data_IF_919036175912
#
_entry.id   IF_919036175912
#
_cell.length_a   1.000
_cell.length_b   1.000
_cell.length_c   1.000
_cell.angle_alpha   90.00
_cell.angle_beta   90.00
_cell.angle_gamma   90.00
#
_symmetry.space_group_name_H-M   'P 1'
#
loop_
_entity.id
_entity.type
_entity.pdbx_description
1 polymer ?
#
# COMPACT_ATOMS: atom_id res chain seq x y z
N UNK A 1 -3.81 -12.82 -20.24
CA UNK A 1 -3.16 -12.72 -18.47
C UNK A 1 -3.77 -11.24 -17.77
N UNK A 2 -4.64 -11.27 -16.86
CA UNK A 2 -4.78 -9.73 -16.65
C UNK A 2 -3.64 -9.45 -15.99
N UNK A 3 -3.23 -8.03 -16.32
CA UNK A 3 -2.20 -7.42 -15.43
C UNK A 3 -2.64 -6.91 -14.00
N UNK A 4 -1.77 -7.40 -13.19
CA UNK A 4 -1.51 -7.77 -11.65
C UNK A 4 -0.44 -6.33 -10.88
N UNK A 5 -1.58 -5.44 -10.44
CA UNK A 5 -0.71 -4.74 -9.64
C UNK A 5 -0.89 -4.94 -7.75
N UNK A 6 0.12 -4.77 -7.09
CA UNK A 6 0.23 -4.43 -5.65
C UNK A 6 0.42 -2.96 -5.99
N UNK A 7 -0.63 -2.49 -4.61
CA UNK A 7 -0.50 -0.73 -4.14
C UNK A 7 -0.39 -1.06 -2.94
N UNK A 8 0.55 -0.63 -2.15
CA UNK A 8 0.78 0.26 -0.63
C UNK A 8 0.65 1.53 -0.51
N UNK A 9 -0.38 1.30 0.61
CA UNK A 9 -0.89 2.84 1.08
C UNK A 9 -0.47 3.09 2.35
N UNK A 10 0.42 4.06 2.52
CA UNK A 10 0.65 5.01 3.67
C UNK A 10 0.27 5.39 4.55
N UNK A 11 0.02 5.24 6.04
CA UNK A 11 -0.45 6.01 6.97
C UNK A 11 -0.48 7.18 6.90
N UNK A 12 0.29 8.22 6.57
CA UNK A 12 0.52 9.38 6.19
C UNK A 12 -0.49 9.97 5.05
N UNK A 13 -0.46 8.65 4.13
CA UNK A 13 -1.47 8.99 2.76
C UNK A 13 -3.02 9.53 3.21
N UNK A 14 -3.17 8.33 4.07
CA UNK A 14 -4.39 8.19 4.25
C UNK A 14 -5.06 8.88 5.31
N UNK A 15 -4.36 9.41 6.51
CA UNK A 15 -4.81 9.78 7.85
C UNK A 15 -4.35 11.60 7.25
N UNK A 16 -4.86 12.64 7.57
CA UNK A 16 -4.96 14.16 7.65
C UNK A 16 -5.05 14.03 9.38
N UNK A 17 -4.26 15.09 9.88
CA UNK A 17 -4.64 15.47 11.23
C UNK A 17 -5.45 14.17 11.88
N UNK A 18 -4.84 13.14 11.82
CA UNK A 18 -5.22 12.06 12.79
C UNK A 18 -6.80 11.63 12.20
N UNK A 19 -7.35 12.04 11.19
CA UNK A 19 -8.85 11.58 11.10
C UNK A 19 -8.22 11.12 9.37
N UNK A 20 -9.01 9.96 9.27
CA UNK A 20 -8.71 9.41 7.62
C UNK A 20 -9.49 9.99 6.60
N UNK A 21 -8.69 10.33 5.80
CA UNK A 21 -9.09 11.25 4.23
C UNK A 21 -9.96 10.50 3.68
N UNK A 22 -10.91 10.22 3.52
CA UNK A 22 -12.13 9.40 2.44
C UNK A 22 -11.90 10.22 1.14
N UNK A 23 -11.63 10.86 0.92
CA UNK A 23 -11.20 11.59 -0.34
C UNK A 23 -9.84 10.80 -1.02
N UNK A 24 -9.30 10.51 -0.44
CA UNK A 24 -7.78 9.97 -0.73
C UNK A 24 -8.43 8.67 -1.24
N UNK A 25 -9.00 7.98 -0.29
CA UNK A 25 -9.59 6.49 -0.50
C UNK A 25 -10.35 6.20 -1.73
N UNK A 26 -11.84 7.39 -1.87
CA UNK A 26 -12.51 7.38 -3.00
C UNK A 26 -12.16 7.47 -4.35
N UNK A 27 -10.38 8.33 -4.40
CA UNK A 27 -9.81 8.36 -5.70
C UNK A 27 -9.26 7.10 -5.88
N UNK A 28 -8.49 6.12 -4.62
CA UNK A 28 -7.74 4.94 -5.26
C UNK A 28 -9.39 4.07 -5.39
N UNK A 29 -10.14 4.10 -4.94
CA UNK A 29 -11.77 2.79 -5.32
C UNK A 29 -12.02 3.74 -6.63
N UNK A 30 -11.84 4.55 -7.04
CA UNK A 30 -12.01 5.34 -8.43
C UNK A 30 -10.81 4.36 -9.44
N UNK A 31 -9.71 4.52 -9.05
CA UNK A 31 -8.61 4.45 -9.89
C UNK A 31 -8.35 2.77 -10.06
N UNK A 32 -8.70 1.82 -9.21
CA UNK A 32 -8.54 0.82 -9.23
C UNK A 32 -9.50 -0.14 -10.02
N UNK A 33 -10.84 0.65 -9.84
CA UNK A 33 -12.05 0.11 -10.52
C UNK A 33 -11.77 0.74 -12.06
N UNK A 34 -11.36 1.91 -12.37
CA UNK A 34 -10.85 2.52 -13.86
C UNK A 34 -9.83 1.33 -14.38
N UNK A 35 -9.08 1.17 -13.61
CA UNK A 35 -7.98 0.31 -14.33
C UNK A 35 -8.89 -1.32 -14.72
N UNK A 36 -9.59 -2.23 -13.48
CA UNK A 36 -10.24 -3.21 -13.56
C UNK A 36 -10.89 -3.77 -14.70
N UNK A 37 -11.71 -1.96 -15.05
CA UNK A 37 -12.28 -2.16 -16.45
C UNK A 37 -12.56 -2.02 -17.52
N UNK A 38 -11.17 -0.94 -17.84
CA UNK A 38 -10.81 -0.28 -18.95
C UNK A 38 -9.48 -0.96 -19.09
N UNK A 39 -8.39 -1.01 -18.34
CA UNK A 39 -7.27 -1.84 -18.59
C UNK A 39 -7.01 -3.71 -17.93
N UNK A 40 -8.12 -4.02 -17.61
CA UNK A 40 -8.08 -5.60 -17.48
C UNK A 40 -7.09 -6.20 -16.62
N UNK A 41 -6.67 -5.05 -15.41
CA UNK A 41 -5.58 -4.72 -14.23
C UNK A 41 -6.55 -5.12 -13.20
N UNK A 42 -5.81 -5.79 -12.45
CA UNK A 42 -6.74 -6.70 -10.94
C UNK A 42 -5.61 -5.76 -9.82
N UNK A 43 -6.10 -5.17 -8.80
CA UNK A 43 -5.04 -4.59 -7.79
C UNK A 43 -5.39 -5.35 -6.50
N UNK A 44 -4.47 -5.85 -5.39
CA UNK A 44 -4.03 -6.23 -4.28
C UNK A 44 -3.39 -5.30 -3.51
N UNK A 45 -4.18 -4.04 -2.10
CA UNK A 45 -3.58 -3.86 -1.30
C UNK A 45 -3.61 -3.72 -0.36
N UNK A 46 -2.06 -3.37 -0.12
CA UNK A 46 -1.43 -3.24 1.78
C UNK A 46 -1.75 -2.20 2.03
N UNK A 47 -2.25 -2.33 3.09
CA UNK A 47 -2.56 -0.81 3.77
C UNK A 47 -2.26 -0.98 5.48
N UNK A 48 -2.26 0.18 5.89
CA UNK A 48 -1.87 0.51 7.27
C UNK A 48 -2.97 1.42 8.09
N UNK A 49 -2.36 1.78 9.05
CA UNK A 49 -2.97 2.42 9.80
C UNK A 49 -3.72 2.22 11.32
N UNK A 50 -4.01 0.61 11.27
CA UNK A 50 -5.10 -0.08 12.54
C UNK A 50 -4.17 0.44 13.93
N UNK A 51 -3.03 0.53 14.51
CA UNK A 51 -2.22 1.30 15.11
C UNK A 51 -3.22 2.25 15.58
N UNK A 52 -2.61 3.33 14.67
CA UNK A 52 -2.99 4.87 14.78
C UNK A 52 -4.81 5.05 15.22
N UNK A 53 -5.50 4.11 14.37
CA UNK A 53 -6.93 4.23 14.63
C UNK A 53 -7.45 3.45 16.17
N UNK A 54 -6.68 2.47 16.25
CA UNK A 54 -6.87 1.93 17.91
C UNK A 54 -6.36 2.90 18.91
N UNK A 55 -5.01 3.59 18.70
CA UNK A 55 -4.82 4.46 19.35
C UNK A 55 -5.57 5.32 19.54
N UNK A 56 -6.44 6.12 19.00
CA UNK A 56 -7.40 7.08 18.95
C UNK A 56 -8.89 6.71 19.59
N UNK A 57 -9.04 5.14 19.41
CA UNK A 57 -10.19 4.74 20.37
C UNK A 57 -10.05 4.50 21.42
N UNK A 58 -8.83 4.32 21.93
CA UNK A 58 -8.27 4.07 23.17
C UNK A 58 -8.17 5.53 23.99
N UNK A 59 -7.84 6.44 23.21
CA UNK A 59 -7.80 7.56 23.38
C UNK A 59 -6.22 7.98 23.79
N UNK A 60 -5.82 7.09 23.30
CA UNK A 60 -3.92 7.69 23.55
C UNK A 60 -3.29 8.81 22.59
N UNK A 61 -2.90 9.64 23.14
CA UNK A 61 -2.19 10.86 22.63
C UNK A 61 -1.21 10.77 21.75
N UNK A 62 -0.53 10.04 22.29
CA UNK A 62 1.22 9.50 22.05
C UNK A 62 1.32 7.86 21.90
N UNK A 63 2.03 7.66 20.94
CA UNK A 63 2.47 5.86 20.66
C UNK A 63 2.98 5.34 21.93
N UNK A 64 2.04 4.40 22.29
CA UNK A 64 2.45 3.75 23.76
C UNK A 64 3.91 2.96 23.61
N UNK A 65 4.60 3.15 24.67
CA UNK A 65 6.02 2.35 24.47
C UNK A 65 6.03 0.62 24.84
N UNK A 66 4.51 0.57 25.34
CA UNK A 66 4.59 -1.10 25.60
C UNK A 66 3.88 -1.92 24.45
N UNK A 67 4.83 -3.07 24.09
CA UNK A 67 4.64 -4.15 23.14
C UNK A 67 2.72 -4.42 23.12
N UNK A 68 2.15 -5.08 24.17
CA UNK A 68 1.01 -5.39 24.25
C UNK A 68 -0.25 -4.43 24.33
N UNK A 69 0.06 -2.78 24.41
CA UNK A 69 -0.52 -2.09 24.35
C UNK A 69 -0.86 -1.66 22.77
N UNK A 70 0.30 -1.97 22.02
CA UNK A 70 0.37 -1.46 20.41
C UNK A 70 -0.30 -2.42 19.61
N UNK A 71 -0.48 -3.54 20.41
CA UNK A 71 -0.83 -5.16 19.86
C UNK A 71 -2.59 -4.68 20.44
N UNK A 72 -2.96 -4.04 21.21
CA UNK A 72 -4.31 -4.22 21.95
C UNK A 72 -4.90 -3.16 20.87
N UNK A 73 -4.39 -2.22 20.59
CA UNK A 73 -4.28 -1.05 19.56
C UNK A 73 -4.74 -1.06 18.02
N UNK A 74 -3.56 -2.13 17.49
CA UNK A 74 -4.14 -3.08 16.41
C UNK A 74 -5.11 -3.82 16.54
N UNK A 75 -5.50 -4.69 17.09
CA UNK A 75 -6.34 -5.48 17.25
C UNK A 75 -8.13 -4.61 17.25
N UNK A 76 -7.89 -3.22 17.94
CA UNK A 76 -8.93 -1.62 18.17
C UNK A 76 -9.38 -1.36 16.52
N UNK A 77 -8.22 -1.48 16.06
CA UNK A 77 -7.94 -0.44 14.79
C UNK A 77 -8.27 -1.32 14.21
N UNK A 78 -7.78 -2.56 13.93
CA UNK A 78 -8.27 -2.82 12.24
C UNK A 78 -9.54 -3.40 11.88
N UNK A 79 -10.34 -3.31 12.64
CA UNK A 79 -12.05 -3.43 12.24
C UNK A 79 -12.63 -2.29 11.38
N UNK A 80 -11.45 -1.17 12.35
CA UNK A 80 -12.17 0.41 11.95
C UNK A 80 -11.28 0.57 10.73
N UNK A 81 -9.92 -0.03 10.82
CA UNK A 81 -9.56 0.25 9.43
C UNK A 81 -10.23 -0.31 8.25
N UNK A 82 -11.04 -1.67 8.48
CA UNK A 82 -11.73 -1.98 7.12
C UNK A 82 -12.48 -1.50 6.84
N UNK A 83 -13.63 -1.00 8.24
CA UNK A 83 -14.89 -0.36 7.59
C UNK A 83 -14.78 1.33 6.87
N UNK A 84 -13.55 2.00 7.01
CA UNK A 84 -12.83 3.31 6.42
C UNK A 84 -12.76 2.52 5.06
N UNK A 85 -11.51 1.60 4.50
CA UNK A 85 -11.89 1.18 3.11
C UNK A 85 -12.80 0.71 2.65
N UNK A 86 -13.81 -0.09 3.15
CA UNK A 86 -15.00 -0.12 2.40
C UNK A 86 -15.71 0.86 2.06
N UNK A 87 -15.61 2.03 3.30
CA UNK A 87 -16.65 3.16 3.03
C UNK A 87 -16.04 3.78 1.84
N UNK A 88 -14.98 4.02 1.90
CA UNK A 88 -13.90 5.05 0.94
C UNK A 88 -14.09 4.34 -0.81
N UNK A 89 -13.56 2.92 -0.42
CA UNK A 89 -13.31 2.32 -1.88
C UNK A 89 -14.67 2.56 -2.67
N UNK A 90 -15.57 1.87 -1.76
CA UNK A 90 -17.05 1.90 -2.33
C UNK A 90 -17.53 3.18 -2.67
N UNK A 91 -17.50 4.47 -2.42
CA UNK A 91 -17.43 5.63 -3.23
C UNK A 91 -16.77 6.25 -4.03
N UNK A 92 -15.40 5.78 -4.42
CA UNK A 92 -14.93 6.08 -5.88
C UNK A 92 -15.65 4.88 -6.84
N UNK A 93 -15.65 3.44 -6.35
CA UNK A 93 -16.24 2.51 -7.44
C UNK A 93 -17.74 3.05 -7.73
N UNK A 94 -18.57 3.47 -6.80
CA UNK A 94 -20.20 3.78 -6.96
C UNK A 94 -19.58 5.04 -8.57
N UNK A 95 -18.80 6.23 -7.91
CA UNK A 95 -18.92 7.07 -8.81
C UNK A 95 -18.00 6.75 -10.41
N UNK A 96 -17.39 5.84 -10.43
CA UNK A 96 -17.22 5.17 -11.58
C UNK A 96 -18.72 4.47 -12.55
N UNK A 97 -19.07 3.75 -11.65
CA UNK A 97 -20.06 2.91 -12.21
C UNK A 97 -21.29 3.71 -12.57
N UNK A 98 -21.66 5.09 -11.47
CA UNK A 98 -22.78 5.89 -12.20
C UNK A 98 -21.87 6.88 -13.06
N UNK A 99 -20.88 7.02 -13.66
CA UNK A 99 -20.21 7.60 -14.99
C UNK A 99 -20.09 6.88 -16.20
N UNK A 100 -20.08 5.71 -15.98
CA UNK A 100 -20.12 4.94 -17.22
C UNK A 100 -22.03 3.73 -16.97
N UNK A 101 -22.65 4.48 -16.23
CA UNK A 101 -24.34 3.53 -16.40
C UNK A 101 -24.02 2.10 -16.16
N UNK A 102 -23.46 1.61 -15.44
CA UNK A 102 -23.30 0.78 -14.66
C UNK A 102 -24.13 0.34 -13.53
N UNK A 103 -24.31 -1.47 -13.50
CA UNK A 103 -24.55 -1.90 -11.92
C UNK A 103 -23.60 -2.42 -11.44
N UNK A 104 -22.47 -2.52 -10.83
CA UNK A 104 -21.39 -3.01 -10.06
C UNK A 104 -21.85 -3.25 -8.75
N UNK A 105 -20.85 -4.35 -8.02
CA UNK A 105 -21.15 -4.48 -6.60
C UNK A 105 -19.57 -4.27 -6.29
N UNK A 106 -18.92 -3.73 -5.15
CA UNK A 106 -17.88 -3.87 -4.71
C UNK A 106 -17.52 -4.70 -3.52
N UNK A 107 -16.70 -6.06 -3.80
CA UNK A 107 -16.70 -6.59 -2.52
C UNK A 107 -15.05 -6.49 -2.33
N UNK A 108 -14.47 -6.37 -1.34
CA UNK A 108 -13.33 -6.38 -0.36
C UNK A 108 -13.04 -7.67 -0.09
N UNK A 109 -12.00 -8.47 0.54
CA UNK A 109 -11.45 -9.16 1.21
C UNK A 109 -10.30 -9.22 2.04
N UNK A 110 -9.63 -9.31 3.24
CA UNK A 110 -9.31 -9.41 4.42
C UNK A 110 -8.31 -10.39 4.78
N UNK A 111 -7.54 -10.09 4.07
CA UNK A 111 -5.66 -11.31 4.76
C UNK A 111 -4.51 -10.63 5.76
N UNK A 112 -4.98 -11.36 6.75
CA UNK A 112 -3.50 -10.83 7.67
C UNK A 112 -2.61 -11.47 7.79
N UNK A 113 -1.55 -11.16 7.49
CA UNK A 113 -0.66 -12.62 7.62
C UNK A 113 0.50 -12.38 8.50
N UNK A 114 0.99 -12.91 9.20
CA UNK A 114 2.23 -13.12 9.79
C UNK A 114 3.12 -13.02 8.79
N UNK A 115 4.55 -12.67 9.72
CA UNK A 115 6.23 -12.48 8.80
C UNK A 115 6.40 -14.21 8.42
N UNK A 116 6.08 -14.62 9.64
CA UNK A 116 5.94 -16.36 9.41
C UNK A 116 5.95 -16.89 8.64
N UNK A 117 3.96 -16.74 8.72
CA UNK A 117 3.39 -17.07 7.77
C UNK A 117 3.69 -17.03 6.01
N UNK A 118 4.44 -15.87 5.76
CA UNK A 118 5.38 -15.19 4.76
C UNK A 118 6.51 -16.41 4.54
N UNK A 119 7.01 -16.74 5.00
CA UNK A 119 8.41 -17.19 5.29
C UNK A 119 8.12 -18.79 4.83
N UNK A 120 6.87 -19.26 5.73
CA UNK A 120 6.50 -20.74 5.98
C UNK A 120 5.99 -20.95 4.07
N UNK A 121 6.48 -22.09 3.39
CA UNK A 121 6.18 -21.93 1.68
C UNK A 121 4.88 -22.77 1.78
N UNK A 122 4.10 -23.73 2.60
CA UNK A 122 3.05 -24.20 2.79
C UNK A 122 1.88 -22.87 3.13
N UNK A 123 2.04 -22.10 4.05
CA UNK A 123 0.77 -21.32 4.18
C UNK A 123 1.21 -19.88 3.52
N UNK A 124 2.02 -19.37 2.70
CA UNK A 124 2.48 -18.32 1.69
C UNK A 124 1.78 -19.05 0.51
N UNK A 125 1.66 -20.51 -0.15
CA UNK A 125 0.90 -20.68 -1.06
C UNK A 125 -0.09 -20.74 -0.81
N UNK A 126 -0.73 -21.01 0.07
CA UNK A 126 -2.44 -20.73 0.46
C UNK A 126 -2.54 -19.25 0.34
N UNK A 127 -1.58 -18.22 0.98
CA UNK A 127 -2.21 -16.94 0.84
C UNK A 127 -1.90 -16.31 -0.27
N UNK A 128 -1.58 -16.95 -1.01
CA UNK A 128 -1.33 -16.39 -2.81
C UNK A 128 -2.35 -17.28 -3.40
N UNK A 129 -2.69 -18.47 -3.24
CA UNK A 129 -3.67 -18.59 -4.07
C UNK A 129 -5.08 -17.84 -3.90
N UNK A 130 -5.49 -17.56 -2.70
CA UNK A 130 -6.28 -16.68 -2.42
C UNK A 130 -6.73 -15.81 -2.82
N UNK A 131 -5.10 -14.87 -2.51
CA UNK A 131 -5.17 -13.89 -3.06
C UNK A 131 -5.26 -13.69 -4.50
N UNK A 132 -4.91 -14.12 -5.53
CA UNK A 132 -5.01 -14.59 -7.04
C UNK A 132 -6.34 -14.98 -7.43
N UNK A 133 -7.51 -15.82 -6.54
CA UNK A 133 -8.65 -15.76 -6.24
C UNK A 133 -9.33 -15.06 -6.36
N UNK A 134 -9.64 -14.04 -5.12
CA UNK A 134 -9.94 -13.27 -4.73
C UNK A 134 -9.88 -12.04 -5.92
N UNK A 135 -8.62 -11.95 -6.45
CA UNK A 135 -8.46 -10.57 -7.22
C UNK A 135 -9.14 -10.76 -8.82
N UNK A 136 -8.88 -12.36 -9.59
CA UNK A 136 -9.82 -12.64 -10.50
C UNK A 136 -11.00 -12.65 -10.28
N UNK A 137 -11.56 -12.91 -9.03
CA UNK A 137 -13.13 -12.44 -9.05
C UNK A 137 -13.58 -11.28 -8.95
N UNK A 138 -12.86 -10.25 -8.84
CA UNK A 138 -12.91 -8.89 -8.90
C UNK A 138 -13.14 -8.27 -7.60
N UNK A 139 -12.89 -9.29 -6.97
CA UNK A 139 -12.75 -8.73 -5.46
C UNK A 139 -11.74 -7.74 -4.97
N UNK A 140 -11.23 -7.34 -4.07
CA UNK A 140 -9.62 -6.48 -4.11
C UNK A 140 -9.51 -6.94 -2.44
N UNK A 141 -8.62 -7.64 -2.65
CA UNK A 141 -7.79 -7.84 -1.55
C UNK A 141 -7.18 -7.14 -0.38
N UNK A 142 -7.19 -6.80 0.85
CA UNK A 142 -6.47 -5.89 1.59
C UNK A 142 -5.99 -6.57 2.18
N UNK A 143 -4.75 -5.83 2.50
CA UNK A 143 -3.41 -6.57 3.53
C UNK A 143 -2.95 -5.83 3.98
N UNK A 144 -2.62 -6.21 5.78
CA UNK A 144 -2.02 -6.09 6.93
C UNK A 144 -1.30 -6.44 7.37
N UNK A 145 -0.05 -6.38 7.90
CA UNK A 145 0.12 -7.52 8.78
C UNK A 145 -0.81 -7.57 10.34
N UNK A 146 -0.50 -8.98 10.72
CA UNK A 146 -1.11 -9.35 11.96
C UNK A 146 -0.93 -8.91 13.08
N UNK A 147 -0.47 -7.35 13.13
CA UNK A 147 0.01 -6.32 14.51
C UNK A 147 -0.26 -6.72 15.61
N UNK A 148 -1.58 -8.10 15.59
CA UNK A 148 -2.65 -7.85 16.68
C UNK A 148 -1.89 -9.09 17.55
N UNK A 149 -1.18 -10.20 16.57
CA UNK A 149 -0.71 -11.43 17.30
C UNK A 149 1.06 -11.66 17.03
N UNK A 150 1.40 -10.61 16.54
CA UNK A 150 3.28 -10.92 16.38
C UNK A 150 3.78 -9.72 16.87
N UNK A 151 4.58 -9.77 18.29
CA UNK A 151 4.66 -8.77 18.31
C UNK A 151 5.98 -7.68 17.81
N UNK A 152 6.37 -8.57 17.38
CA UNK A 152 7.31 -7.92 16.09
C UNK A 152 7.15 -7.61 14.98
N UNK A 153 5.97 -7.90 14.66
CA UNK A 153 5.50 -7.19 13.35
C UNK A 153 5.04 -5.60 13.41
N UNK A 154 4.93 -5.03 14.87
CA UNK A 154 4.30 -3.80 15.16
C UNK A 154 5.96 -2.66 14.62
N UNK A 155 6.37 -3.16 14.65
CA UNK A 155 8.04 -2.60 13.98
C UNK A 155 8.41 -2.69 12.91
N UNK A 156 7.56 -3.73 12.44
CA UNK A 156 7.89 -3.81 10.63
C UNK A 156 7.31 -2.74 9.67
N UNK A 157 7.75 -2.54 8.63
CA UNK A 157 7.49 -1.58 7.50
C UNK A 157 6.51 -2.53 6.33
N UNK A 158 5.18 -1.79 6.09
CA UNK A 158 4.47 -2.40 5.22
C UNK A 158 4.96 -1.95 3.87
N UNK A 159 5.90 -1.42 3.31
CA UNK A 159 6.87 -1.30 2.07
C UNK A 159 7.30 -2.72 1.47
N UNK A 160 7.91 -2.94 2.95
CA UNK A 160 8.56 -4.60 2.85
C UNK A 160 7.43 -5.51 2.28
N UNK A 161 6.23 -5.79 3.13
CA UNK A 161 5.18 -6.20 3.27
C UNK A 161 4.73 -6.45 1.48
N UNK A 162 4.49 -5.18 0.79
CA UNK A 162 3.92 -4.93 -0.08
C UNK A 162 5.16 -5.61 -1.72
N UNK A 163 6.39 -5.15 -1.21
CA UNK A 163 7.23 -5.87 -2.15
C UNK A 163 7.47 -7.47 -1.84
N UNK A 164 7.15 -7.74 -0.87
CA UNK A 164 7.06 -9.85 -0.42
C UNK A 164 5.94 -10.30 -1.31
N UNK A 165 4.83 -9.54 -1.30
CA UNK A 165 3.41 -9.94 -1.81
C UNK A 165 3.45 -9.49 -3.03
N UNK A 166 3.98 -8.58 -3.66
CA UNK A 166 4.16 -8.33 -5.13
C UNK A 166 5.16 -9.49 -5.58
N UNK A 167 6.59 -9.75 -4.87
CA UNK A 167 7.23 -10.78 -5.71
C UNK A 167 6.73 -12.19 -5.42
N UNK A 168 6.07 -12.37 -4.93
CA UNK A 168 5.34 -13.84 -4.64
C UNK A 168 3.87 -13.90 -5.45
N UNK A 169 3.14 -12.81 -5.61
CA UNK A 169 2.44 -12.78 -6.48
C UNK A 169 2.60 -12.43 -8.00
N UNK A 170 3.97 -12.74 -8.37
CA UNK A 170 4.75 -12.85 -9.64
C UNK A 170 4.08 -10.60 -10.36
N UNK A 171 3.91 -9.93 -9.60
CA UNK A 171 2.99 -8.85 -9.94
C UNK A 171 3.85 -8.04 -10.99
N UNK A 172 2.96 -7.46 -12.14
CA UNK A 172 3.57 -6.50 -12.92
C UNK A 172 4.10 -5.09 -12.77
N UNK A 173 3.45 -4.98 -11.31
CA UNK A 173 4.26 -3.81 -10.28
C UNK A 173 3.87 -3.37 -9.45
N UNK A 174 4.45 -3.23 -8.23
CA UNK A 174 4.13 -2.59 -7.43
C UNK A 174 4.06 -0.33 -7.62
N UNK A 175 2.92 -0.11 -6.40
CA UNK A 175 2.77 1.15 -6.55
C UNK A 175 2.76 1.37 -5.21
N UNK A 176 3.76 2.95 -4.82
CA UNK A 176 3.52 3.14 -3.06
C UNK A 176 3.21 4.29 -3.32
N UNK A 177 1.89 4.67 -2.27
CA UNK A 177 1.23 5.77 -2.46
C UNK A 177 1.94 6.57 -1.32
N UNK A 178 2.74 7.29 -0.74
CA UNK A 178 3.19 8.04 -0.01
C UNK A 178 2.74 9.35 0.03
N UNK A 179 3.45 10.77 1.20
CA UNK A 179 2.86 11.77 1.44
C UNK A 179 3.64 12.87 0.49
N UNK A 180 5.36 12.40 -0.13
CA UNK A 180 6.42 12.68 -0.54
C UNK A 180 5.91 13.01 -2.06
N UNK A 181 6.43 13.33 -2.95
CA UNK A 181 6.29 13.38 -4.45
C UNK A 181 7.05 12.60 -5.17
N UNK A 182 7.92 11.79 -4.44
CA UNK A 182 8.71 10.66 -4.57
C UNK A 182 10.06 10.43 -4.20
N UNK A 183 11.48 10.03 -4.91
CA UNK A 183 12.66 10.54 -4.73
C UNK A 183 13.18 11.81 -5.05
N UNK A 184 13.43 12.51 -4.03
CA UNK A 184 14.33 14.00 -4.53
C UNK A 184 16.02 13.51 -4.72
N UNK A 185 16.35 14.50 -5.47
CA UNK A 185 18.08 14.59 -5.30
C UNK A 185 18.54 15.58 -4.44
N UNK A 186 19.85 15.68 -4.45
CA UNK A 186 20.85 16.96 -3.60
C UNK A 186 19.68 18.14 -3.44
N UNK A 187 19.24 18.88 -4.67
CA UNK A 187 18.69 19.70 -5.11
C UNK A 187 17.32 19.67 -4.66
N UNK A 188 16.50 19.09 -4.45
CA UNK A 188 15.45 18.90 -3.63
C UNK A 188 14.27 18.33 -5.21
N UNK A 189 15.26 18.24 -6.59
CA UNK A 189 14.20 17.56 -7.53
C UNK A 189 13.71 16.50 -7.52
N UNK A 190 12.79 16.16 -7.88
CA UNK A 190 12.12 15.13 -8.03
C UNK A 190 13.46 14.03 -9.39
N UNK A 191 13.58 12.60 -8.83
CA UNK A 191 14.36 12.17 -9.71
C UNK A 191 13.20 11.23 -10.10
N UNK A 192 12.76 11.06 -11.64
CA UNK A 192 11.61 10.46 -12.16
C UNK A 192 12.13 9.27 -12.40
N UNK A 193 13.34 9.22 -12.94
CA UNK A 193 13.43 7.19 -13.04
C UNK A 193 14.86 6.97 -12.67
N UNK A 194 14.93 6.16 -11.70
CA UNK A 194 16.02 4.81 -11.12
C UNK A 194 15.96 3.64 -11.52
N UNK A 195 17.11 2.93 -12.48
CA UNK A 195 17.46 2.08 -13.16
C UNK A 195 18.66 1.40 -12.31
N UNK A 196 18.88 1.57 -11.12
CA UNK A 196 19.91 1.20 -10.34
C UNK A 196 19.66 1.43 -8.85
N UNK A 197 19.95 0.71 -7.58
CA UNK A 197 19.71 1.14 -6.54
C UNK A 197 21.12 1.22 -6.13
N UNK A 198 22.30 2.03 -6.05
CA UNK A 198 23.68 1.99 -5.97
C UNK A 198 24.08 3.18 -4.59
N UNK A 199 24.61 3.03 -4.28
CA UNK A 199 25.23 3.99 -3.07
C UNK A 199 24.87 5.26 -3.01
N UNK A 200 24.93 5.88 -4.33
CA UNK A 200 24.38 7.21 -4.39
C UNK A 200 23.01 7.37 -4.51
N UNK A 201 22.07 6.59 -5.10
CA UNK A 201 20.71 6.69 -4.92
C UNK A 201 20.33 6.16 -3.19
N UNK A 202 21.21 5.81 -2.44
CA UNK A 202 20.90 5.03 -1.02
C UNK A 202 21.00 6.49 -0.61
N UNK A 203 21.71 7.41 -0.52
CA UNK A 203 22.56 8.36 0.06
C UNK A 203 21.46 9.63 0.07
N UNK A 204 20.65 9.87 -1.36
CA UNK A 204 19.62 10.77 -1.14
C UNK A 204 18.39 10.70 -0.18
N UNK A 205 19.00 9.16 0.09
CA UNK A 205 17.31 9.32 1.54
C UNK A 205 17.81 9.48 2.91
N UNK A 206 19.19 9.95 2.82
CA UNK A 206 19.76 10.33 3.98
C UNK A 206 19.05 12.38 4.52
N UNK A 207 18.79 13.05 3.77
CA UNK A 207 18.20 14.09 3.93
C UNK A 207 16.76 14.57 4.47
N UNK A 208 15.64 13.82 4.01
CA UNK A 208 14.41 14.24 5.09
C UNK A 208 13.81 13.13 5.25
N UNK A 209 13.03 12.58 6.87
CA UNK A 209 11.81 11.80 6.67
C UNK A 209 12.26 11.64 8.28
N UNK A 210 11.22 12.47 9.02
CA UNK A 210 10.74 11.75 10.60
C UNK A 210 9.62 11.10 10.44
N UNK A 211 9.87 9.62 10.13
CA UNK A 211 9.39 8.65 10.33
C UNK A 211 9.43 6.63 10.48
N UNK A 212 9.08 6.39 10.61
CA UNK A 212 9.31 4.90 11.00
C UNK A 212 9.77 4.21 9.30
N UNK A 213 8.51 4.96 8.35
CA UNK A 213 8.54 4.18 7.04
C UNK A 213 9.32 5.43 5.95
N UNK A 214 10.58 5.53 6.21
CA UNK A 214 11.12 6.93 5.20
C UNK A 214 11.07 6.37 3.67
N UNK A 215 11.74 7.22 3.05
CA UNK A 215 12.28 6.88 1.39
C UNK A 215 13.30 5.42 1.66
N UNK A 216 13.93 5.46 2.65
CA UNK A 216 14.71 4.00 2.66
C UNK A 216 14.22 2.90 2.69
N UNK A 217 13.35 2.85 3.50
CA UNK A 217 12.03 1.43 3.32
C UNK A 217 11.38 1.27 2.27
N UNK A 218 11.03 2.34 1.35
CA UNK A 218 10.61 2.50 -0.37
C UNK A 218 11.91 2.02 -1.33
N UNK A 219 13.12 2.28 -1.17
CA UNK A 219 13.78 1.75 -2.04
C UNK A 219 14.20 0.57 -1.40
N UNK A 220 14.76 0.35 -0.30
CA UNK A 220 14.55 -1.05 -0.04
C UNK A 220 13.50 -2.25 -0.58
N UNK A 221 12.66 -1.90 -0.39
CA UNK A 221 11.50 -2.69 -1.27
C UNK A 221 11.20 -2.69 -2.59
N UNK A 222 11.43 -1.13 -3.41
CA UNK A 222 11.88 -1.41 -4.53
C UNK A 222 13.12 -2.44 -4.88
N UNK A 223 14.23 -1.84 -4.30
CA UNK A 223 15.37 -2.77 -4.94
C UNK A 223 15.52 -4.63 -4.74
N UNK A 224 14.60 -4.98 -3.60
CA UNK A 224 14.15 -6.16 -3.76
C UNK A 224 13.10 -6.60 -4.88
N UNK A 225 12.31 -5.83 -5.73
CA UNK A 225 11.60 -5.89 -6.86
C UNK A 225 12.47 -5.54 -8.09
N UNK A 226 13.54 -4.54 -8.03
CA UNK A 226 14.16 -4.65 -9.58
C UNK A 226 15.00 -5.47 -9.47
N UNK A 227 15.30 -6.67 -8.60
CA UNK A 227 16.14 -8.19 -8.94
C UNK A 227 15.33 -8.86 -9.56
N UNK A 228 13.68 -8.77 -9.08
CA UNK A 228 13.20 -9.71 -9.86
C UNK A 228 12.32 -9.13 -11.32
N UNK A 229 12.53 -8.10 -12.03
CA UNK A 229 12.34 -7.48 -13.14
C UNK A 229 10.77 -6.47 -13.01
N UNK A 230 10.55 -6.32 -11.37
CA UNK A 230 9.18 -5.92 -11.23
C UNK A 230 9.34 -4.16 -11.30
N UNK A 231 8.69 -3.62 -11.76
CA UNK A 231 9.09 -2.17 -12.17
C UNK A 231 8.09 -1.70 -10.43
N UNK A 232 8.63 -0.76 -10.25
CA UNK A 232 8.31 -0.20 -8.63
C UNK A 232 7.82 1.91 -8.78
N UNK A 233 6.71 2.05 -8.27
CA UNK A 233 5.98 3.33 -9.11
C UNK A 233 6.13 4.17 -7.17
N UNK A 234 6.73 5.11 -7.13
CA UNK A 234 6.80 6.12 -5.64
C UNK A 234 6.34 7.60 -5.96
N UNK A 235 5.55 7.68 -5.65
CA UNK A 235 4.55 9.32 -5.58
C UNK A 235 3.70 9.12 -4.58
N UNK A 236 3.67 10.63 -5.01
CA UNK A 236 2.40 11.19 -3.78
C UNK A 236 1.16 10.73 -3.83
N UNK A 237 0.40 10.28 -2.87
CA UNK A 237 -1.33 9.60 -2.72
C UNK A 237 -2.04 11.02 -2.88
N UNK A 238 -1.91 12.40 -3.09
CA UNK A 238 -2.80 13.42 -3.81
C UNK A 238 -3.05 13.52 -4.97
N UNK A 239 -1.91 13.12 -5.87
CA UNK A 239 -1.88 13.13 -7.19
C UNK A 239 -3.03 11.74 -7.86
N UNK A 240 -3.38 10.60 -6.59
CA UNK A 240 -4.02 9.43 -7.05
C UNK A 240 -3.45 8.33 -8.28
N UNK A 241 -3.49 7.81 -7.79
CA UNK A 241 -2.93 6.18 -8.34
C UNK A 241 -2.97 6.21 -9.91
N UNK A 242 -4.19 6.91 -10.86
CA UNK A 242 -4.28 6.77 -12.16
C UNK A 242 -3.17 7.98 -12.63
N UNK A 243 -3.01 8.85 -11.97
CA UNK A 243 -2.05 9.92 -12.45
C UNK A 243 -0.50 9.77 -12.18
N UNK A 244 -0.58 8.99 -11.21
CA UNK A 244 0.98 8.25 -10.82
C UNK A 244 1.21 7.09 -11.98
N UNK A 245 0.35 6.44 -12.44
CA UNK A 245 0.90 5.65 -13.39
C UNK A 245 0.70 5.78 -14.72
N UNK A 246 0.32 7.00 -14.79
CA UNK A 246 0.40 7.94 -16.53
C UNK A 246 1.41 8.90 -16.85
N UNK A 247 1.68 9.33 -15.70
CA UNK A 247 2.47 11.01 -15.74
C UNK A 247 3.72 10.46 -15.06
N UNK A 248 5.12 10.20 -15.74
CA UNK A 248 6.18 10.46 -15.42
C UNK A 248 6.43 11.72 -14.55
N UNK A 249 5.98 13.19 -14.52
CA UNK A 249 6.54 14.29 -14.12
C UNK A 249 6.08 13.96 -12.51
N UNK A 250 5.04 12.82 -11.98
CA UNK A 250 4.95 13.15 -10.79
C UNK A 250 5.06 12.02 -10.06
N UNK A 251 6.57 11.31 -10.45
CA UNK A 251 6.76 10.50 -9.55
C UNK A 251 7.79 9.80 -9.72
N UNK A 252 8.23 8.59 -9.19
CA UNK A 252 10.04 8.45 -9.23
C UNK A 252 9.11 6.98 -9.86
N UNK A 253 9.80 6.34 -10.80
CA UNK A 253 9.51 4.49 -11.66
C UNK A 253 11.58 4.52 -11.09
N UNK A 254 11.15 2.72 -10.76
CA UNK A 254 12.47 1.93 -10.61
C UNK A 254 11.69 1.05 -11.30
N UNK A 255 12.70 0.82 -12.28
CA UNK A 255 12.86 0.02 -13.25
C UNK A 255 13.65 -0.49 -13.95
N UNK A 256 14.63 -1.52 -14.56
CA UNK A 256 15.20 -1.64 -15.62
C UNK A 256 15.09 -1.50 -17.16
#
# INVERSE_FOLDING_TARGET
MRYLQVVKIGTSSVFNNGAIDYLVLSNLGYGVTKLRFERETSSVLVVSGAILLGMGEKGFAKKPDDKMELQSCARVGQPKLMDAYDIGLRAGYDRYSKEKGLSLRLLISQVLPTYHQLDNTAERRNIVAGLLHDANQGIIPLINYNDGVDPTEVTRDNDNLAARIAKTLVADRLVILTDVDGLLDADGRLVRRVSEINDDVRALCNGNGNGTGGMKTKLEAADLLLKEGIPTIIGNSKYGLLKLIENEDVRTLISR
#
